data_IF_333898106478
#
_entry.id   IF_333898106478
#
_cell.length_a   1.000
_cell.length_b   1.000
_cell.length_c   1.000
_cell.angle_alpha   90.00
_cell.angle_beta   90.00
_cell.angle_gamma   90.00
#
_symmetry.space_group_name_H-M   'P 1'
#
loop_
_entity.id
_entity.type
_entity.pdbx_description
1 polymer ?
#
# COMPACT_ATOMS: atom_id res chain seq x y z
N UNK A 1 21.38 1.91 -22.07
CA UNK A 1 22.71 2.72 -22.44
C UNK A 1 21.91 3.84 -23.29
N UNK A 2 21.58 5.43 -23.69
CA UNK A 2 21.08 5.87 -24.71
C UNK A 2 21.85 6.40 -25.94
N UNK A 3 21.39 4.80 -27.07
CA UNK A 3 22.65 5.38 -28.43
C UNK A 3 22.14 6.36 -28.82
N UNK A 4 23.31 6.98 -29.17
CA UNK A 4 23.65 8.03 -30.14
C UNK A 4 23.05 7.38 -32.02
N UNK A 5 22.03 7.73 -32.51
CA UNK A 5 22.08 6.76 -33.65
C UNK A 5 22.34 7.99 -34.70
N UNK A 6 23.02 7.33 -35.64
CA UNK A 6 23.82 7.91 -36.63
C UNK A 6 23.19 8.78 -37.39
N UNK A 7 21.55 7.84 -37.94
CA UNK A 7 20.55 8.41 -38.61
C UNK A 7 18.83 8.21 -37.97
N UNK A 8 18.03 8.30 -38.53
CA UNK A 8 16.45 8.09 -38.50
C UNK A 8 16.07 6.41 -38.66
N UNK A 9 16.75 6.41 -40.15
CA UNK A 9 16.79 4.87 -40.35
C UNK A 9 16.80 3.76 -39.56
N UNK A 10 17.88 3.95 -39.13
CA UNK A 10 18.76 3.15 -38.53
C UNK A 10 18.37 2.95 -37.09
N UNK A 11 17.92 4.28 -36.41
CA UNK A 11 17.08 4.08 -34.61
C UNK A 11 15.26 3.58 -35.18
N UNK A 12 15.07 3.67 -36.43
CA UNK A 12 13.57 2.92 -36.77
C UNK A 12 13.57 1.80 -36.59
N UNK A 13 14.38 1.23 -37.55
CA UNK A 13 14.96 -0.71 -37.85
C UNK A 13 14.84 -0.96 -36.52
N UNK A 14 16.49 -0.75 -35.77
CA UNK A 14 16.15 -1.33 -33.85
C UNK A 14 15.27 -0.61 -33.37
N UNK A 15 14.21 -0.13 -33.05
CA UNK A 15 13.46 0.21 -32.79
C UNK A 15 11.86 -0.55 -33.30
N UNK A 16 11.91 -1.34 -34.11
CA UNK A 16 11.22 -2.26 -34.74
C UNK A 16 11.53 -3.45 -34.02
N UNK A 17 12.94 -3.51 -34.37
CA UNK A 17 13.37 -4.91 -33.69
C UNK A 17 13.11 -5.24 -32.31
N UNK A 18 13.38 -4.11 -31.43
CA UNK A 18 13.46 -4.37 -30.07
C UNK A 18 11.80 -4.78 -29.83
N UNK A 19 10.72 -3.83 -30.92
CA UNK A 19 9.69 -3.80 -30.01
C UNK A 19 9.49 -5.33 -30.63
N UNK A 20 9.50 -5.82 -31.71
CA UNK A 20 8.89 -7.50 -32.07
C UNK A 20 9.67 -7.89 -31.18
N UNK A 21 10.80 -8.16 -30.49
CA UNK A 21 11.14 -8.50 -29.99
C UNK A 21 10.48 -8.81 -28.13
N UNK A 22 10.33 -8.01 -28.00
CA UNK A 22 9.06 -7.57 -26.63
C UNK A 22 8.22 -8.13 -26.39
N UNK A 23 7.13 -7.68 -28.18
CA UNK A 23 5.94 -8.42 -28.04
C UNK A 23 5.84 -10.13 -28.37
N UNK A 24 6.69 -10.33 -28.66
CA UNK A 24 7.27 -12.21 -28.41
C UNK A 24 7.27 -12.30 -27.17
N UNK A 25 8.53 -12.36 -26.61
CA UNK A 25 8.40 -12.16 -24.87
C UNK A 25 7.49 -11.81 -24.01
N UNK A 26 6.48 -10.98 -24.50
CA UNK A 26 5.28 -10.93 -23.98
C UNK A 26 4.13 -12.20 -23.44
N UNK A 27 3.76 -12.64 -25.15
CA UNK A 27 3.06 -13.41 -25.51
C UNK A 27 3.54 -14.53 -24.64
N UNK A 28 4.93 -14.68 -24.97
CA UNK A 28 5.33 -16.19 -24.14
C UNK A 28 5.38 -15.85 -22.74
N UNK A 29 5.49 -15.01 -21.92
CA UNK A 29 5.47 -15.16 -20.66
C UNK A 29 3.87 -15.08 -20.15
N UNK A 30 2.88 -14.42 -20.89
CA UNK A 30 1.47 -14.31 -20.87
C UNK A 30 0.76 -16.26 -21.00
N UNK A 31 0.95 -16.80 -22.37
CA UNK A 31 1.27 -18.13 -22.23
C UNK A 31 1.55 -19.26 -21.18
N UNK A 32 2.71 -18.77 -20.55
CA UNK A 32 3.64 -19.43 -19.41
C UNK A 32 2.62 -18.95 -18.11
N UNK A 33 1.97 -18.06 -18.14
CA UNK A 33 1.46 -17.71 -16.97
C UNK A 33 0.12 -18.09 -16.82
N UNK A 34 -0.76 -18.02 -18.01
CA UNK A 34 -1.95 -18.83 -18.13
C UNK A 34 -1.91 -20.57 -18.09
N UNK A 35 -0.50 -21.13 -18.99
CA UNK A 35 -0.85 -22.24 -18.45
C UNK A 35 -0.95 -23.14 -17.01
N UNK A 36 0.10 -22.52 -16.33
CA UNK A 36 0.19 -22.67 -15.23
C UNK A 36 -0.53 -22.54 -14.33
N UNK A 37 -1.68 -21.60 -14.79
CA UNK A 37 -2.78 -21.42 -13.77
C UNK A 37 -2.52 -20.73 -11.99
N UNK A 38 -1.26 -19.93 -12.14
CA UNK A 38 -0.73 -19.20 -11.28
C UNK A 38 -1.71 -17.61 -10.68
N UNK A 39 -1.88 -17.63 -9.57
CA UNK A 39 -2.35 -16.52 -9.17
C UNK A 39 -1.59 -14.99 -9.42
N UNK A 40 -1.83 -13.82 -9.51
CA UNK A 40 -1.24 -12.79 -9.99
C UNK A 40 -0.45 -12.47 -8.71
N UNK A 41 0.55 -11.14 -8.77
CA UNK A 41 1.81 -11.35 -8.15
C UNK A 41 0.74 -10.35 -6.74
N UNK A 42 0.19 -9.41 -7.28
CA UNK A 42 -0.71 -8.73 -5.85
C UNK A 42 -1.61 -9.82 -5.27
N UNK A 43 -1.66 -11.28 -5.69
CA UNK A 43 -2.31 -12.09 -4.83
C UNK A 43 -1.59 -12.88 -3.89
N UNK A 44 -0.66 -13.36 -4.86
CA UNK A 44 0.66 -14.18 -4.32
C UNK A 44 1.38 -13.29 -2.96
N UNK A 45 1.72 -11.85 -3.06
CA UNK A 45 2.04 -10.72 -2.25
C UNK A 45 1.13 -10.76 -1.00
N UNK A 46 -0.16 -10.75 -1.11
CA UNK A 46 -1.46 -10.24 0.15
C UNK A 46 -1.22 -11.58 0.57
N UNK A 47 -1.36 -13.19 -0.12
CA UNK A 47 -1.37 -14.50 0.83
C UNK A 47 -0.03 -14.37 1.67
N UNK A 48 1.15 -14.30 1.12
CA UNK A 48 2.65 -14.29 1.72
C UNK A 48 2.55 -13.67 3.13
N UNK A 49 1.86 -12.33 2.98
CA UNK A 49 1.48 -10.92 4.10
C UNK A 49 0.63 -12.09 5.01
N UNK A 50 -0.20 -12.14 4.52
CA UNK A 50 -0.97 -12.77 5.31
C UNK A 50 -0.84 -13.71 6.38
N UNK A 51 -0.03 -15.23 5.65
CA UNK A 51 0.81 -16.42 6.40
C UNK A 51 1.84 -15.75 7.09
N UNK A 52 2.46 -14.92 6.72
CA UNK A 52 3.77 -13.83 8.04
C UNK A 52 3.19 -13.86 8.97
N UNK A 53 2.08 -12.62 8.89
CA UNK A 53 1.34 -11.75 9.72
C UNK A 53 0.56 -12.55 11.14
N UNK A 54 0.06 -13.37 10.25
CA UNK A 54 -0.87 -14.25 11.26
C UNK A 54 0.17 -15.56 12.52
N UNK A 55 1.35 -15.89 11.17
CA UNK A 55 2.11 -16.19 12.20
C UNK A 55 3.33 -15.95 13.55
N UNK A 56 2.63 -14.60 12.85
CA UNK A 56 3.35 -13.06 14.36
C UNK A 56 2.24 -12.80 15.35
N UNK A 57 1.17 -13.71 14.61
CA UNK A 57 -0.24 -13.99 16.33
C UNK A 57 -1.13 -12.14 15.82
N UNK A 58 -1.22 -12.18 14.27
CA UNK A 58 -1.66 -11.00 13.92
C UNK A 58 -3.12 -11.85 13.27
N UNK A 59 -4.33 -10.79 13.64
CA UNK A 59 -5.82 -11.72 13.22
C UNK A 59 -5.90 -10.64 12.13
N UNK A 60 -6.58 -11.51 10.82
CA UNK A 60 -6.61 -10.47 9.47
C UNK A 60 -7.96 -10.22 9.92
N UNK A 61 -8.69 -8.85 9.95
CA UNK A 61 -9.33 -8.51 9.31
C UNK A 61 -9.92 -8.02 8.21
N UNK A 62 -11.54 -8.09 8.02
CA UNK A 62 -11.57 -7.57 6.84
C UNK A 62 -13.12 -6.48 6.83
N UNK A 63 -13.07 -5.54 6.28
CA UNK A 63 -13.82 -4.17 6.90
C UNK A 63 -14.76 -3.57 5.55
N UNK A 64 -15.66 -2.88 5.97
CA UNK A 64 -16.37 -2.17 4.38
C UNK A 64 -15.89 -1.72 3.72
N UNK A 65 -15.80 -1.55 2.26
CA UNK A 65 -15.45 -0.61 1.66
C UNK A 65 -15.95 0.96 2.13
N UNK A 66 -17.66 0.93 1.91
CA UNK A 66 -17.80 1.99 2.17
C UNK A 66 -17.56 2.94 3.50
N UNK A 67 -17.24 3.86 3.83
CA UNK A 67 -17.59 4.66 5.30
C UNK A 67 -18.24 5.63 5.10
N UNK A 68 -18.96 6.17 6.59
CA UNK A 68 -19.36 7.42 6.53
C UNK A 68 -18.68 8.39 6.32
N UNK A 69 -19.11 10.05 6.29
CA UNK A 69 -18.69 10.86 6.15
C UNK A 69 -17.57 11.89 7.32
N UNK A 70 -18.85 11.25 8.44
CA UNK A 70 -18.43 11.34 9.80
C UNK A 70 -17.31 10.51 9.97
N UNK A 71 -17.18 9.17 9.80
CA UNK A 71 -15.93 8.73 9.96
C UNK A 71 -14.85 9.12 9.58
N UNK A 72 -14.60 9.25 8.04
CA UNK A 72 -13.60 10.80 7.85
C UNK A 72 -13.33 12.08 8.59
N UNK A 73 -14.72 12.24 9.10
CA UNK A 73 -14.40 13.92 9.59
C UNK A 73 -13.92 13.43 11.19
N UNK A 74 -13.91 12.41 11.84
CA UNK A 74 -12.77 12.06 12.87
C UNK A 74 -12.06 11.36 12.40
N UNK A 75 -11.14 11.63 11.24
CA UNK A 75 -9.89 11.70 11.00
C UNK A 75 -8.85 12.94 10.72
N UNK A 76 -9.81 13.90 10.82
CA UNK A 76 -9.95 15.43 10.73
C UNK A 76 -10.02 15.62 9.19
N UNK A 77 -10.82 14.98 8.39
CA UNK A 77 -11.05 14.83 6.96
C UNK A 77 -12.15 15.79 7.02
N UNK A 78 -11.78 17.07 7.38
CA UNK A 78 -13.21 18.32 6.70
C UNK A 78 -13.37 18.80 5.63
N UNK A 79 -14.01 19.31 5.25
CA UNK A 79 -14.44 20.05 3.60
C UNK A 79 -13.46 21.07 3.27
N UNK A 80 -12.49 21.19 4.28
CA UNK A 80 -11.65 22.17 3.91
C UNK A 80 -9.88 21.35 3.89
N UNK A 81 -10.40 20.31 4.19
CA UNK A 81 -8.77 19.08 4.11
C UNK A 81 -8.40 18.82 2.78
N UNK A 82 -7.04 18.86 1.89
CA UNK A 82 -7.21 18.92 0.65
C UNK A 82 -7.20 17.53 0.45
N UNK A 83 -7.16 16.53 1.26
CA UNK A 83 -7.60 14.83 1.23
C UNK A 83 -9.11 14.95 0.67
N UNK A 84 -10.24 15.92 1.30
CA UNK A 84 -11.45 15.66 1.17
C UNK A 84 -11.58 15.64 -0.63
N UNK A 85 -11.02 16.70 -1.13
CA UNK A 85 -10.95 16.78 -3.12
C UNK A 85 -10.60 15.17 -3.44
N UNK A 86 -9.91 14.40 -2.61
CA UNK A 86 -9.52 13.42 -3.33
C UNK A 86 -10.75 11.95 -2.87
N UNK A 87 -11.56 12.20 -1.97
CA UNK A 87 -12.51 10.88 -2.20
C UNK A 87 -13.99 11.02 -3.16
N UNK A 88 -13.40 9.82 -3.30
CA UNK A 88 -15.19 9.25 -4.12
C UNK A 88 -16.21 9.52 -3.40
N UNK A 89 -17.17 10.30 -3.91
CA UNK A 89 -18.65 10.56 -2.83
C UNK A 89 -19.46 9.28 -3.28
N UNK A 90 -20.00 8.65 -2.81
CA UNK A 90 -21.18 7.52 -3.37
C UNK A 90 -22.70 8.40 -2.73
N UNK A 91 -22.83 9.30 -1.84
CA UNK A 91 -23.76 10.00 -1.55
C UNK A 91 -23.50 11.16 -0.54
N UNK A 92 -24.79 11.84 -0.05
CA UNK A 92 -24.52 12.85 1.04
C UNK A 92 -23.65 12.51 2.10
N UNK A 93 -23.57 11.34 2.91
CA UNK A 93 -23.61 10.69 3.85
C UNK A 93 -22.16 9.62 3.68
N UNK A 94 -21.82 8.75 2.26
CA UNK A 94 -21.24 7.70 2.25
C UNK A 94 -20.33 8.07 1.07
N UNK A 95 -18.68 7.25 1.35
CA UNK A 95 -17.71 7.25 0.24
C UNK A 95 -17.06 6.58 0.64
N UNK A 96 -16.43 5.70 -0.45
CA UNK A 96 -15.41 4.85 -0.91
C UNK A 96 -14.02 5.36 -0.04
N UNK A 97 -13.50 4.22 0.80
CA UNK A 97 -12.51 4.77 1.43
C UNK A 97 -11.01 4.95 1.36
N UNK A 98 -10.86 6.56 1.78
CA UNK A 98 -9.55 6.56 0.70
C UNK A 98 -8.16 5.72 2.04
N UNK A 99 -8.31 5.62 2.86
CA UNK A 99 -7.39 4.58 3.45
C UNK A 99 -8.47 3.70 4.90
N UNK A 100 -7.14 2.80 5.14
CA UNK A 100 -8.17 1.15 6.22
C UNK A 100 -8.45 2.33 7.34
N UNK A 101 -7.69 3.46 7.78
CA UNK A 101 -7.88 3.39 9.18
C UNK A 101 -9.15 3.98 9.74
N UNK A 102 -10.35 4.68 9.34
CA UNK A 102 -11.20 5.18 9.60
C UNK A 102 -11.97 3.62 10.21
N UNK A 103 -11.85 2.38 9.68
CA UNK A 103 -12.48 1.31 10.19
C UNK A 103 -11.47 0.39 11.02
N UNK A 104 -10.36 0.56 10.97
CA UNK A 104 -9.50 0.39 11.82
C UNK A 104 -9.29 0.63 13.08
N UNK A 105 -9.66 1.94 13.38
CA UNK A 105 -10.15 2.74 14.66
C UNK A 105 -11.43 2.25 15.48
N UNK A 106 -12.28 2.20 14.02
CA UNK A 106 -13.74 1.76 15.19
C UNK A 106 -13.54 0.22 16.00
N UNK A 107 -12.83 -0.65 15.00
CA UNK A 107 -12.09 -2.13 15.94
C UNK A 107 -11.41 -1.61 16.50
N UNK A 108 -10.18 -0.82 17.35
CA UNK A 108 -9.71 -0.62 18.10
C UNK A 108 -10.21 0.26 19.39
N UNK A 109 -11.59 0.99 19.08
CA UNK A 109 -12.14 1.40 20.14
C UNK A 109 -13.18 -0.23 21.00
N UNK A 110 -13.85 -0.86 20.00
CA UNK A 110 -13.99 -2.01 20.60
C UNK A 110 -13.40 -3.09 20.95
N UNK A 111 -12.05 -3.33 20.82
CA UNK A 111 -11.32 -4.43 21.43
C UNK A 111 -10.39 -3.25 22.40
N UNK A 112 -10.27 -1.81 22.64
CA UNK A 112 -10.06 -1.91 24.06
C UNK A 112 -10.78 -2.28 25.15
N UNK A 113 -12.02 -2.83 25.15
CA UNK A 113 -12.59 -3.05 26.28
C UNK A 113 -11.95 -4.73 26.36
N UNK A 114 -11.33 -5.19 25.71
CA UNK A 114 -10.67 -6.56 25.73
C UNK A 114 -9.84 -6.55 26.88
N UNK A 115 -9.71 -7.38 27.92
CA UNK A 115 -8.67 -7.67 28.57
C UNK A 115 -6.52 -7.73 28.21
N UNK A 116 -7.05 -8.76 27.09
CA UNK A 116 -5.77 -9.64 27.44
C UNK A 116 -4.80 -7.92 25.76
N UNK A 117 -3.89 -8.03 26.22
CA UNK A 117 -2.69 -7.06 25.48
C UNK A 117 -1.90 -8.33 25.28
N UNK A 118 -1.14 -7.73 24.02
CA UNK A 118 -1.22 -7.04 23.10
C UNK A 118 -2.08 -7.27 21.97
N UNK A 119 -3.42 -6.56 21.72
CA UNK A 119 -3.77 -6.75 20.43
C UNK A 119 -3.26 -6.36 18.85
N UNK A 120 -3.73 -7.29 18.14
CA UNK A 120 -2.58 -7.77 16.89
C UNK A 120 -3.53 -7.73 16.20
N UNK A 121 -4.25 -7.26 14.70
CA UNK A 121 -4.73 -7.20 13.89
C UNK A 121 -4.29 -6.05 12.63
N UNK A 122 -4.76 -6.78 11.71
CA UNK A 122 -4.16 -6.21 10.15
C UNK A 122 -5.80 -6.40 9.15
N UNK A 123 -5.52 -5.10 7.96
CA UNK A 123 -6.62 -5.64 7.10
C UNK A 123 -5.31 -5.53 5.63
N UNK A 124 -5.91 -6.33 4.50
CA UNK A 124 -5.49 -6.13 3.20
C UNK A 124 -6.55 -5.50 2.38
N UNK A 125 -7.02 -4.68 1.68
CA UNK A 125 -7.95 -4.95 1.11
C UNK A 125 -7.45 -3.11 0.21
N UNK A 126 -8.99 -2.73 -0.46
CA UNK A 126 -9.31 -1.42 -1.94
C UNK A 126 -9.21 -0.33 -0.75
N UNK A 127 -8.35 0.57 -1.33
CA UNK A 127 -8.72 2.46 -1.04
C UNK A 127 -8.62 2.64 -2.56
N UNK A 128 -9.71 4.34 -2.06
CA UNK A 128 -9.73 4.77 -3.33
C UNK A 128 -9.65 6.15 -2.80
N UNK A 129 -8.14 6.51 -4.24
CA UNK A 129 -8.89 8.76 -4.22
C UNK A 129 -8.58 9.39 -5.62
N UNK A 130 -9.30 10.12 -6.03
CA UNK A 130 -8.98 10.57 -7.16
C UNK A 130 -7.85 11.84 -6.95
N UNK A 131 -6.72 10.64 -7.75
CA UNK A 131 -5.59 10.82 -8.45
C UNK A 131 -5.46 10.78 -9.79
N UNK A 132 -4.84 11.66 -10.34
CA UNK A 132 -4.56 11.07 -11.88
C UNK A 132 -3.32 10.00 -12.08
N UNK A 133 -4.46 8.81 -12.80
CA UNK A 133 -2.95 7.58 -12.82
C UNK A 133 -2.06 8.07 -13.31
N UNK A 134 -1.16 7.59 -12.64
CA UNK A 134 0.56 8.37 -12.80
C UNK A 134 1.48 7.26 -12.41
N UNK A 135 2.57 7.63 -12.80
CA UNK A 135 4.20 7.00 -12.12
C UNK A 135 3.78 6.09 -10.66
N UNK A 136 3.39 6.90 -9.87
CA UNK A 136 3.05 6.65 -8.56
C UNK A 136 1.80 6.27 -7.76
N UNK A 137 0.91 6.62 -8.43
CA UNK A 137 -0.26 6.89 -8.01
C UNK A 137 -1.64 6.50 -9.03
N UNK A 138 -2.33 5.30 -8.47
CA UNK A 138 -3.72 5.11 -8.90
C UNK A 138 -4.66 5.07 -7.90
N UNK A 139 -5.79 5.00 -8.76
CA UNK A 139 -7.47 5.78 -8.57
C UNK A 139 -8.02 4.48 -7.65
N UNK A 140 -7.37 3.22 -7.66
CA UNK A 140 -7.53 2.18 -6.40
C UNK A 140 -6.16 1.41 -6.59
N UNK A 141 -6.04 1.25 -5.07
CA UNK A 141 -4.66 0.72 -4.82
C UNK A 141 -5.52 0.16 -3.49
N UNK A 142 -4.12 -0.73 -3.12
CA UNK A 142 -4.50 -2.34 -2.11
C UNK A 142 -3.26 -1.63 -1.13
N UNK A 143 -4.07 -1.61 0.03
CA UNK A 143 -3.33 -1.08 1.02
C UNK A 143 -3.53 -2.01 2.30
N UNK A 144 -2.32 -2.36 2.75
CA UNK A 144 -2.19 -2.98 3.75
C UNK A 144 -2.08 -2.42 4.85
N UNK A 145 -2.37 -2.34 6.56
CA UNK A 145 -2.69 -1.55 7.34
C UNK A 145 -2.94 -2.84 8.47
N UNK A 146 -1.80 -2.83 9.67
CA UNK A 146 -1.32 -3.44 10.41
C UNK A 146 -1.41 -2.72 11.82
N UNK A 147 -2.07 -3.37 12.76
CA UNK A 147 -2.05 -2.47 14.69
C UNK A 147 -1.39 -3.41 15.60
N UNK A 148 -0.98 -3.11 15.89
CA UNK A 148 -0.62 -3.65 17.51
C UNK A 148 -0.97 -2.87 19.20
N UNK A 149 -2.03 -2.98 19.35
CA UNK A 149 -2.45 -2.41 20.96
C UNK A 149 -1.84 -2.94 21.91
N UNK A 150 -1.44 -2.04 22.90
CA UNK A 150 -0.50 -2.01 24.23
C UNK A 150 0.69 -2.24 24.04
N UNK A 151 1.22 -1.70 23.06
CA UNK A 151 2.87 -2.02 23.25
C UNK A 151 3.29 -0.92 24.24
N UNK A 152 4.27 -1.05 25.14
CA UNK A 152 5.02 0.08 26.08
C UNK A 152 5.31 1.46 25.41
N UNK A 153 5.27 2.05 25.75
CA UNK A 153 5.31 3.78 25.45
C UNK A 153 6.85 3.16 24.70
N UNK A 154 8.15 2.72 25.43
CA UNK A 154 9.16 3.20 24.90
C UNK A 154 9.80 2.61 24.26
N UNK A 155 9.01 1.53 23.77
CA UNK A 155 9.32 0.28 22.89
C UNK A 155 8.57 0.61 21.64
N UNK A 156 7.53 1.21 21.17
CA UNK A 156 6.72 1.84 20.20
C UNK A 156 7.59 1.59 18.67
N UNK A 157 8.46 2.37 18.74
CA UNK A 157 9.74 2.48 18.04
C UNK A 157 10.56 1.12 17.19
N UNK A 158 10.83 0.82 18.35
CA UNK A 158 11.50 -0.36 17.82
C UNK A 158 10.81 -1.49 17.42
N UNK A 159 9.55 -1.76 17.91
CA UNK A 159 8.02 -2.53 17.48
C UNK A 159 7.82 -2.10 16.24
N UNK A 160 7.85 -0.83 15.45
CA UNK A 160 7.11 -0.71 14.61
C UNK A 160 8.52 -0.59 13.21
N UNK A 161 10.10 -0.22 13.71
CA UNK A 161 10.83 -0.63 12.74
C UNK A 161 10.79 -2.54 12.46
N UNK A 162 10.71 -3.04 13.82
CA UNK A 162 10.12 -4.79 13.48
C UNK A 162 9.37 -5.02 12.74
N UNK A 163 7.84 -4.30 12.50
CA UNK A 163 7.17 -4.72 12.07
C UNK A 163 7.27 -4.70 10.33
N UNK A 164 7.78 -3.10 10.33
CA UNK A 164 8.21 -2.65 8.97
C UNK A 164 9.48 -3.41 8.35
N UNK A 165 10.34 -3.85 8.82
CA UNK A 165 11.20 -4.70 8.44
C UNK A 165 10.60 -6.07 7.79
N UNK A 166 9.34 -6.67 8.50
CA UNK A 166 8.90 -8.09 8.42
C UNK A 166 8.47 -7.86 7.05
N UNK A 167 7.43 -6.73 7.09
CA UNK A 167 6.52 -6.68 5.66
C UNK A 167 7.55 -6.30 4.54
N UNK A 168 8.61 -5.69 4.52
CA UNK A 168 9.67 -4.86 3.45
C UNK A 168 10.51 -6.65 2.88
N UNK A 169 11.13 -6.89 3.50
CA UNK A 169 11.19 -8.28 3.80
C UNK A 169 10.46 -9.70 3.08
N UNK A 170 9.35 -9.51 3.39
CA UNK A 170 8.62 -10.36 2.92
C UNK A 170 8.23 -9.75 1.58
N UNK A 171 7.83 -8.47 1.01
CA UNK A 171 7.80 -8.20 0.06
C UNK A 171 8.99 -8.10 -1.14
N UNK A 172 10.36 -8.67 -0.76
CA UNK A 172 11.04 -8.84 -1.78
C UNK A 172 11.79 -7.94 -1.50
N UNK A 173 11.93 -6.80 -0.76
CA UNK A 173 12.37 -5.65 -0.53
C UNK A 173 14.03 -5.82 -0.15
N UNK A 174 15.05 -5.79 -0.69
CA UNK A 174 16.70 -6.01 -0.37
C UNK A 174 17.23 -4.40 0.18
N UNK A 175 16.97 -3.57 -0.12
CA UNK A 175 17.38 -2.32 0.16
C UNK A 175 16.71 -1.68 0.72
N UNK A 176 16.51 -1.13 2.09
CA UNK A 176 15.28 0.23 2.38
C UNK A 176 16.09 0.48 3.81
N UNK A 177 15.43 2.21 3.50
CA UNK A 177 15.85 2.44 5.18
C UNK A 177 14.15 3.41 5.66
N UNK A 178 14.68 4.16 6.81
CA UNK A 178 13.77 4.26 8.01
C UNK A 178 14.10 6.24 7.86
N UNK A 179 12.88 7.04 7.44
CA UNK A 179 12.54 7.89 7.45
C UNK A 179 11.95 8.95 8.24
N UNK A 180 12.39 9.74 9.02
CA UNK A 180 11.20 10.54 9.75
C UNK A 180 10.57 11.59 9.01
N UNK A 181 9.07 11.92 9.25
CA UNK A 181 8.97 12.87 8.53
C UNK A 181 7.51 13.49 9.11
N UNK A 182 7.14 14.98 9.20
CA UNK A 182 5.79 14.99 9.35
C UNK A 182 4.54 14.68 8.66
N UNK A 183 3.48 14.11 9.05
CA UNK A 183 2.51 13.95 8.45
C UNK A 183 1.21 14.91 8.61
N UNK A 184 0.70 15.52 7.88
CA UNK A 184 -0.18 16.16 7.95
C UNK A 184 -2.01 15.50 8.98
N UNK A 185 -1.68 14.34 9.06
CA UNK A 185 -2.61 13.44 9.60
C UNK A 185 -2.46 13.20 11.03
N UNK A 186 -0.95 12.12 10.80
CA UNK A 186 -0.84 11.09 12.04
C UNK A 186 0.81 12.28 13.16
N UNK A 187 0.71 13.28 12.54
CA UNK A 187 2.28 14.26 13.15
C UNK A 187 3.17 13.48 12.56
N UNK A 188 4.55 13.07 13.57
CA UNK A 188 5.81 12.31 13.60
C UNK A 188 5.83 10.73 13.19
N UNK A 189 5.85 10.38 12.10
CA UNK A 189 5.66 9.09 11.31
C UNK A 189 7.20 8.87 11.22
N UNK A 190 7.11 7.71 10.89
CA UNK A 190 8.19 6.92 10.60
C UNK A 190 8.00 5.50 9.01
N UNK A 191 8.92 6.17 8.27
CA UNK A 191 8.52 6.00 6.96
C UNK A 191 9.31 5.03 6.56
N UNK A 192 8.97 3.90 5.48
CA UNK A 192 10.15 3.23 4.98
C UNK A 192 10.18 3.56 3.35
N UNK A 193 11.36 3.82 3.05
CA UNK A 193 11.95 4.74 1.48
C UNK A 193 13.04 2.88 0.70
N UNK A 194 12.66 3.31 -0.34
CA UNK A 194 13.47 2.05 -1.22
C UNK A 194 13.79 2.78 -2.35
N UNK A 195 15.33 2.03 -2.53
CA UNK A 195 15.77 2.65 -4.04
C UNK A 195 16.37 4.30 -4.40
N UNK A 196 17.15 4.26 -5.18
CA UNK A 196 17.83 5.70 -5.28
C UNK A 196 16.99 6.62 -5.47
N UNK A 197 15.27 6.75 -5.85
CA UNK A 197 14.59 7.61 -5.71
C UNK A 197 13.78 8.18 -4.30
N UNK A 198 14.55 6.95 -3.56
CA UNK A 198 13.82 7.27 -1.88
C UNK A 198 12.31 6.93 -1.79
N UNK A 199 11.82 5.88 -3.01
CA UNK A 199 10.10 5.59 -3.21
C UNK A 199 9.95 5.51 -1.54
N UNK A 200 9.18 6.07 -0.96
CA UNK A 200 8.20 5.56 0.31
C UNK A 200 7.52 4.60 0.09
N UNK A 201 7.51 3.42 0.74
CA UNK A 201 6.72 2.06 0.70
C UNK A 201 5.70 1.87 1.73
N UNK A 202 5.98 2.83 3.17
CA UNK A 202 5.18 2.33 3.78
C UNK A 202 5.24 3.79 4.61
N UNK A 203 4.34 4.37 5.55
CA UNK A 203 4.01 5.40 6.58
C UNK A 203 4.24 4.43 7.53
N UNK A 204 4.19 4.51 9.12
CA UNK A 204 3.77 4.29 10.97
C UNK A 204 3.81 5.51 11.21
N UNK A 205 2.96 5.21 11.98
CA UNK A 205 2.46 6.09 13.18
C UNK A 205 2.45 5.68 14.63
N UNK A 206 2.32 6.11 15.84
CA UNK A 206 2.57 5.47 16.86
C UNK A 206 1.44 6.08 17.84
N UNK A 207 0.77 5.63 18.61
CA UNK A 207 -0.11 6.25 19.69
C UNK A 207 0.11 5.99 20.97
N UNK A 208 0.23 7.47 22.58
CA UNK A 208 -1.55 7.72 21.77
C UNK A 208 -1.28 8.74 21.23
N UNK A 209 -2.25 9.42 20.21
CA UNK A 209 -2.19 10.25 19.27
C UNK A 209 -3.59 11.14 19.45
N UNK A 210 -3.19 12.48 19.06
CA UNK A 210 -4.75 13.27 19.31
C UNK A 210 -5.85 12.75 18.44
N UNK A 211 -5.68 11.88 17.23
CA UNK A 211 -7.00 11.43 16.90
C UNK A 211 -7.47 10.73 17.59
N UNK A 212 -6.90 9.66 18.50
CA UNK A 212 -7.50 8.66 19.03
C UNK A 212 -8.72 9.04 20.82
N UNK A 213 -8.55 10.35 20.62
CA UNK A 213 -10.07 10.88 21.66
C UNK A 213 -10.94 10.80 20.75
N UNK A 214 -11.19 10.90 19.46
CA UNK A 214 -12.46 11.16 18.63
C UNK A 214 -12.97 9.39 18.36
N UNK A 215 -11.75 8.54 18.72
CA UNK A 215 -12.64 7.03 18.47
C UNK A 215 -12.73 6.22 20.03
N UNK A 216 -12.35 7.14 21.00
CA UNK A 216 -12.42 6.56 22.58
C UNK A 216 -11.02 5.54 22.84
N UNK A 217 -9.79 5.65 22.09
CA UNK A 217 -8.87 4.47 22.17
C UNK A 217 -7.82 5.43 23.18
N UNK A 218 -7.75 4.77 24.02
CA UNK A 218 -6.75 5.20 24.34
C UNK A 218 -6.17 3.97 25.49
N UNK A 219 -5.63 3.05 24.67
CA UNK A 219 -4.42 2.38 24.60
C UNK A 219 -2.85 2.91 23.37
N UNK A 220 -1.73 1.98 24.11
CA UNK A 220 -0.73 3.02 23.20
C UNK A 220 -0.87 2.03 21.98
N UNK A 221 -0.65 2.35 21.05
CA UNK A 221 -0.28 1.46 19.65
C UNK A 221 0.78 1.86 18.80
N UNK A 222 1.03 0.95 17.94
CA UNK A 222 2.31 1.35 16.89
C UNK A 222 0.92 0.41 15.56
N UNK A 223 1.29 1.36 14.32
CA UNK A 223 0.40 0.89 13.39
C UNK A 223 0.93 1.34 12.34
N UNK A 224 0.92 0.66 10.80
CA UNK A 224 1.94 0.87 9.78
C UNK A 224 0.72 0.61 8.17
N UNK A 225 0.68 1.28 7.82
CA UNK A 225 0.46 1.30 6.13
C UNK A 225 1.32 0.60 5.02
N UNK A 226 1.18 0.10 4.43
CA UNK A 226 1.60 -0.18 3.20
C UNK A 226 0.77 -0.27 1.87
N UNK A 227 1.09 0.46 0.57
CA UNK A 227 1.12 0.27 -0.57
C UNK A 227 1.42 -1.16 -1.24
N UNK A 228 0.34 -2.29 -1.61
CA UNK A 228 1.12 -3.05 -2.16
C UNK A 228 1.39 -3.34 -3.39
N UNK A 229 1.03 -2.25 -4.28
CA UNK A 229 1.24 -2.53 -5.56
C UNK A 229 2.62 -1.82 -5.62
N UNK A 230 3.10 -0.20 -4.71
CA UNK A 230 3.99 0.22 -4.89
C UNK A 230 5.51 -1.05 -4.40
N UNK A 231 5.30 -1.77 -3.29
CA UNK A 231 6.25 -2.87 -2.24
C UNK A 231 6.15 -3.58 -3.85
N UNK A 232 5.88 -4.42 -4.82
CA UNK A 232 5.97 -4.83 -5.99
C UNK A 232 6.46 -4.55 -6.99
N UNK A 233 6.27 -2.72 -7.26
CA UNK A 233 6.75 -2.08 -8.00
C UNK A 233 8.28 -1.88 -8.17
N UNK A 234 8.32 -1.63 -6.44
CA UNK A 234 9.80 -1.49 -6.05
C UNK A 234 10.90 -2.86 -5.86
N UNK A 235 9.97 -4.08 -5.46
CA UNK A 235 10.75 -5.05 -5.64
C UNK A 235 10.31 -5.81 -6.57
N UNK A 236 10.46 -5.43 -7.91
CA UNK A 236 10.42 -5.90 -9.43
C UNK A 236 11.95 -4.76 -9.69
N UNK A 237 12.30 -3.82 -9.18
CA UNK A 237 12.87 -2.39 -9.58
C UNK A 237 12.17 -1.96 -10.89
N UNK A 238 11.06 -1.59 -10.46
CA UNK A 238 10.78 -0.48 -11.55
C UNK A 238 10.08 0.62 -10.75
N UNK A 239 9.97 1.72 -11.87
CA UNK A 239 9.57 3.13 -11.73
C UNK A 239 7.89 3.70 -12.12
N UNK A 240 6.94 2.42 -12.49
CA UNK A 240 5.95 2.78 -12.70
C UNK A 240 4.98 1.56 -11.84
N UNK A 241 3.66 2.70 -11.09
CA UNK A 241 3.00 1.22 -10.50
C UNK A 241 1.90 0.69 -11.30
N UNK A 242 1.60 1.26 -12.49
CA UNK A 242 0.30 1.48 -13.25
C UNK A 242 0.41 -0.06 -14.21
N UNK A 243 1.44 -1.21 -14.11
CA UNK A 243 1.60 -2.43 -14.12
C UNK A 243 1.23 -3.43 -13.15
N UNK A 244 1.49 -2.68 -11.99
CA UNK A 244 1.61 -3.90 -10.78
C UNK A 244 -0.14 -3.59 -10.04
N UNK A 245 -1.23 -2.64 -10.19
CA UNK A 245 -2.09 -2.58 -10.01
C UNK A 245 -3.14 -3.57 -10.88
N UNK A 246 -4.16 -3.87 -10.35
CA UNK A 246 -5.93 -3.91 -10.67
C UNK A 246 -5.93 -2.89 -11.80
N UNK A 247 -5.80 -3.65 -13.56
CA UNK A 247 -5.62 -3.19 -14.76
C UNK A 247 -6.29 -4.09 -15.97
N UNK A 248 -6.53 -3.67 -16.82
CA UNK A 248 -7.11 -4.56 -17.95
C UNK A 248 -6.28 -3.87 -19.09
N UNK A 249 -4.72 -3.37 -19.28
CA UNK A 249 -4.10 -2.89 -19.73
C UNK A 249 -3.23 -3.82 -19.63
N UNK A 250 -3.33 -4.26 -18.37
CA UNK A 250 -1.80 -5.39 -17.95
C UNK A 250 -1.95 -6.23 -16.57
N UNK A 251 -1.80 -7.77 -16.86
CA UNK A 251 -1.73 -8.36 -15.73
C UNK A 251 -0.62 -9.24 -15.77
N UNK A 252 -0.42 -8.80 -14.13
CA UNK A 252 0.71 -9.34 -13.63
C UNK A 252 2.04 -8.71 -14.62
N UNK A 253 2.51 -7.70 -14.75
CA UNK A 253 3.64 -6.81 -15.49
C UNK A 253 3.64 -6.60 -16.55
N UNK A 254 2.59 -7.78 -17.49
CA UNK A 254 2.71 -7.61 -18.74
C UNK A 254 1.87 -7.11 -19.57
N UNK A 255 1.90 -5.84 -20.97
CA UNK A 255 1.23 -5.43 -21.04
C UNK A 255 -0.09 -6.84 -22.37
N UNK A 256 -1.41 -5.94 -22.12
CA UNK A 256 -2.39 -7.09 -22.74
C UNK A 256 -2.41 -6.75 -24.66
N UNK A 257 -2.16 -5.26 -24.82
CA UNK A 257 -2.42 -5.15 -26.22
C UNK A 257 -0.83 -5.70 -26.80
N UNK A 258 -0.66 -7.18 -27.42
CA UNK A 258 0.51 -7.74 -28.14
C UNK A 258 0.17 -7.71 -29.59
#
# INVERSE_FOLDING_TARGET
>A
MPGYFSNTSERNKLFQQIEKEQVKKEKEQLTAFLEKGTRVSLENLAEKLTEVLCARGFTRVTTPILISRSSLAKMTVDDDHPLNRQVYWISKNQCLRPMLAPNLYSLMSDFSRLRHRPIRFFEIGSCFRKESDGAKHNSEFTMLNLVEMGTPEGERLERLKELASLVAETSGLTDYRYESEESKVYGTTLDVVTGPENIEVASGAMGPHPLDIAWGVTDTWVGLGFGLERLLMTAAGESSIGRWGKNLSYLNGIHLSL
#
